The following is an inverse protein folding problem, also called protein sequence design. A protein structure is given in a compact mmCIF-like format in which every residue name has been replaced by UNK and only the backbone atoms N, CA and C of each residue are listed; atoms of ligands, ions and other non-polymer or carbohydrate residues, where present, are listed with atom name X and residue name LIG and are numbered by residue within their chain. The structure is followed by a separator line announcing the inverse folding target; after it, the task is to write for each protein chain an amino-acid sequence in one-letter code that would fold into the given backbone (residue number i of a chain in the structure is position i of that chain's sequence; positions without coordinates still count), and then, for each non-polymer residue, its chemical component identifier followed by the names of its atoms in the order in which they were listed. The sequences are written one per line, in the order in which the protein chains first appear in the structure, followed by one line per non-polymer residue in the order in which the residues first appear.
data_IF_359646348974
#
_entry.id   IF_359646348974
#
_cell.length_a   1.000
_cell.length_b   1.000
_cell.length_c   1.000
_cell.angle_alpha   90.00
_cell.angle_beta   90.00
_cell.angle_gamma   90.00
#
_symmetry.space_group_name_H-M   'P 1'
#
loop_
_entity.id
_entity.type
_entity.pdbx_description
1 polymer ?
#
# COMPACT_ATOMS: atom_id res chain seq x y z
N UNK A 1 -14.81 5.87 -7.49
CA UNK A 1 -13.31 6.61 -8.48
C UNK A 1 -12.17 7.80 -7.89
N UNK A 2 -13.01 8.75 -6.63
CA UNK A 2 -11.64 9.49 -6.33
C UNK A 2 -10.53 8.47 -5.37
N UNK A 3 -11.26 7.84 -4.68
CA UNK A 3 -10.79 7.31 -3.58
C UNK A 3 -9.23 6.17 -4.22
N UNK A 4 -9.74 5.27 -5.36
CA UNK A 4 -8.78 4.60 -5.95
C UNK A 4 -7.77 5.41 -6.49
N UNK A 5 -8.07 6.90 -7.13
CA UNK A 5 -6.80 7.63 -8.14
C UNK A 5 -5.96 8.24 -6.53
N UNK A 6 -6.43 8.70 -5.10
CA UNK A 6 -5.87 8.54 -4.11
C UNK A 6 -4.62 7.70 -4.10
N UNK A 7 -5.14 6.68 -3.92
CA UNK A 7 -4.34 5.70 -4.07
C UNK A 7 -3.44 5.61 -5.47
N UNK A 8 -4.02 5.52 -6.15
CA UNK A 8 -2.94 6.05 -7.55
C UNK A 8 -1.80 7.08 -7.35
N UNK A 9 -2.14 8.09 -6.60
CA UNK A 9 -1.45 9.10 -5.76
C UNK A 9 0.08 8.66 -4.71
N UNK A 10 -0.20 7.83 -3.75
CA UNK A 10 0.59 7.60 -3.39
C UNK A 10 1.40 6.31 -4.43
N UNK A 11 0.70 5.30 -4.89
CA UNK A 11 1.72 4.20 -5.88
C UNK A 11 2.56 4.76 -6.33
N UNK A 12 2.31 6.04 -7.58
CA UNK A 12 3.19 6.45 -8.31
C UNK A 12 4.75 7.34 -7.80
N UNK A 13 4.48 8.38 -6.79
CA UNK A 13 5.76 8.35 -6.35
C UNK A 13 6.11 7.26 -5.30
N UNK A 14 5.69 6.67 -4.68
CA UNK A 14 6.39 5.09 -4.38
C UNK A 14 7.64 4.25 -5.62
N UNK A 15 6.95 4.15 -6.90
CA UNK A 15 7.39 3.60 -7.86
C UNK A 15 8.76 4.52 -8.32
N UNK A 16 8.23 5.72 -8.45
CA UNK A 16 9.53 6.69 -8.57
C UNK A 16 10.21 6.82 -7.38
N UNK A 17 10.33 6.89 -6.76
CA UNK A 17 11.28 6.64 -5.64
C UNK A 17 11.98 5.33 -5.78
N UNK A 18 11.62 4.37 -5.60
CA UNK A 18 12.19 3.36 -5.97
C UNK A 18 13.12 3.68 -7.00
N UNK A 19 12.68 4.08 -8.00
CA UNK A 19 13.31 4.59 -9.79
C UNK A 19 14.68 5.28 -9.05
N UNK A 20 14.59 6.34 -8.30
CA UNK A 20 15.80 7.52 -8.05
C UNK A 20 16.35 6.79 -7.10
N UNK A 21 16.28 5.90 -6.17
CA UNK A 21 17.27 5.39 -5.49
C UNK A 21 18.42 4.12 -5.99
N UNK A 22 17.76 3.44 -6.75
CA UNK A 22 17.84 1.70 -7.39
C UNK A 22 18.46 1.86 -8.98
N UNK A 23 17.64 2.82 -9.79
CA UNK A 23 17.78 3.32 -11.08
C UNK A 23 17.13 1.92 -12.15
N UNK A 24 16.23 1.16 -11.42
CA UNK A 24 15.74 0.17 -12.23
C UNK A 24 14.13 -0.10 -11.60
N UNK A 25 13.50 -0.96 -12.05
CA UNK A 25 12.17 -1.24 -11.86
C UNK A 25 11.78 -2.65 -11.58
N UNK A 26 13.12 -3.83 -11.76
CA UNK A 26 13.47 -5.07 -11.82
C UNK A 26 13.46 -5.78 -10.33
N UNK A 27 12.03 -6.27 -9.72
CA UNK A 27 12.45 -6.97 -8.29
C UNK A 27 13.68 -7.20 -7.80
N UNK A 28 14.18 -8.35 -8.66
CA UNK A 28 15.38 -9.19 -7.88
C UNK A 28 16.55 -8.12 -8.05
N UNK A 29 16.84 -7.23 -8.59
CA UNK A 29 18.10 -5.62 -8.34
C UNK A 29 17.42 -5.38 -7.46
N UNK A 30 16.17 -4.59 -7.46
CA UNK A 30 15.52 -3.88 -6.23
C UNK A 30 15.74 -4.59 -4.90
N UNK A 31 15.98 -5.41 -4.49
CA UNK A 31 15.66 -6.66 -3.36
C UNK A 31 17.14 -6.48 -2.63
N UNK A 32 18.23 -7.23 -3.95
CA UNK A 32 19.60 -6.61 -3.82
C UNK A 32 19.91 -5.82 -3.24
N UNK A 33 19.38 -4.30 -4.07
CA UNK A 33 20.25 -3.53 -3.79
C UNK A 33 19.43 -2.72 -2.24
N UNK A 34 18.08 -3.68 -1.71
CA UNK A 34 17.56 -2.50 -0.89
C UNK A 34 18.07 -3.12 0.64
N UNK A 35 19.32 -3.76 0.61
CA UNK A 35 19.76 -4.12 1.83
C UNK A 35 20.96 -2.90 2.08
N UNK A 36 21.61 -2.33 1.03
CA UNK A 36 22.60 -1.18 1.43
C UNK A 36 22.11 -0.07 1.91
N UNK A 37 22.50 0.44 3.00
CA UNK A 37 21.89 1.49 3.58
C UNK A 37 22.36 3.35 1.98
N UNK A 38 21.39 3.06 1.48
CA UNK A 38 21.57 3.90 0.81
C UNK A 38 20.49 5.54 0.66
N UNK A 39 21.47 6.57 1.30
CA UNK A 39 20.72 8.03 1.43
C UNK A 39 19.45 7.98 2.24
N UNK A 40 19.82 9.26 3.24
CA UNK A 40 18.65 9.44 3.80
C UNK A 40 18.23 10.68 3.24
N UNK A 41 17.27 11.09 2.80
CA UNK A 41 16.75 11.98 2.38
C UNK A 41 16.95 12.85 3.31
N UNK A 42 17.77 14.11 3.67
CA UNK A 42 18.01 14.96 4.99
C UNK A 42 17.22 15.54 4.04
N UNK A 43 15.69 15.93 4.70
CA UNK A 43 14.69 17.11 4.94
C UNK A 43 15.22 17.74 6.45
N UNK A 44 15.15 18.95 6.62
CA UNK A 44 15.34 20.09 7.25
C UNK A 44 15.21 19.53 8.88
N UNK A 45 16.56 18.53 9.22
CA UNK A 45 16.39 18.10 10.83
C UNK A 45 15.56 16.80 11.00
N UNK A 46 15.39 16.30 9.99
CA UNK A 46 14.06 14.78 10.22
C UNK A 46 15.37 13.43 9.31
N UNK A 47 16.14 12.79 10.37
CA UNK A 47 17.02 11.63 9.46
C UNK A 47 15.56 10.33 8.84
N UNK A 48 14.68 10.90 7.94
CA UNK A 48 13.99 9.81 7.33
C UNK A 48 14.96 8.70 6.44
N UNK A 49 14.93 7.23 6.41
CA UNK A 49 15.20 6.73 5.92
C UNK A 49 14.53 5.88 4.76
N UNK A 50 14.98 6.53 3.65
CA UNK A 50 14.16 6.61 2.34
C UNK A 50 13.27 5.49 1.63
N UNK A 51 13.80 3.86 2.28
CA UNK A 51 13.26 3.06 2.14
C UNK A 51 12.02 3.09 3.04
N UNK A 52 11.40 3.66 3.57
CA UNK A 52 10.90 3.68 5.15
C UNK A 52 9.68 4.06 4.33
N UNK A 53 10.03 5.51 3.65
CA UNK A 53 8.83 5.88 3.46
C UNK A 53 8.79 5.56 1.46
N UNK A 54 9.28 4.24 1.04
CA UNK A 54 9.06 3.86 0.23
C UNK A 54 7.83 3.14 0.29
N UNK A 55 8.29 2.76 0.78
CA UNK A 55 7.28 1.16 1.98
C UNK A 55 6.16 1.95 1.98
N UNK A 56 6.19 3.16 2.78
CA UNK A 56 4.67 3.73 3.01
C UNK A 56 3.93 4.25 2.22
N UNK A 57 4.54 4.88 1.19
CA UNK A 57 3.96 5.44 -0.38
C UNK A 57 3.08 3.99 -1.06
N UNK A 58 4.26 3.05 -1.17
CA UNK A 58 3.51 2.13 -1.69
C UNK A 58 2.33 1.33 -1.16
N UNK A 59 2.11 1.20 0.41
CA UNK A 59 1.20 0.68 0.91
C UNK A 59 0.20 1.90 1.14
N UNK A 60 0.16 3.36 0.95
CA UNK A 60 -1.20 3.96 0.61
C UNK A 60 -1.35 3.76 -0.63
N UNK A 61 -0.61 3.47 -1.55
CA UNK A 61 -1.02 2.48 -2.37
C UNK A 61 -2.07 1.35 -2.63
N UNK A 62 -1.50 0.54 -1.83
CA UNK A 62 -2.16 -0.61 -1.61
C UNK A 62 -3.76 -0.41 -0.60
N UNK A 63 -3.45 0.79 0.09
CA UNK A 63 -4.61 0.43 1.11
C UNK A 63 -5.69 1.32 0.29
N UNK A 64 -5.82 2.07 -0.77
CA UNK A 64 -6.48 2.93 -1.81
C UNK A 64 -7.42 1.46 -2.55
N UNK A 65 -6.49 0.79 -2.98
CA UNK A 65 -7.07 -0.39 -3.81
C UNK A 65 -8.08 -1.48 -3.06
N UNK A 66 -7.12 -1.79 -1.92
CA UNK A 66 -8.35 -2.03 -0.48
C UNK A 66 -9.10 -2.55 0.71
N UNK A 67 -9.69 -0.90 0.23
CA UNK A 67 -10.46 -0.81 0.97
C UNK A 67 -10.26 -0.12 2.93
N UNK A 68 -8.94 -0.14 2.80
CA UNK A 68 -8.47 -0.12 4.40
C UNK A 68 -9.09 1.20 5.22
N UNK A 69 -9.01 1.41 6.33
CA UNK A 69 -9.07 2.50 7.34
C UNK A 69 -9.18 3.90 6.39
N UNK A 70 -10.12 4.49 6.58
CA UNK A 70 -10.03 6.16 5.90
C UNK A 70 -10.34 5.57 4.55
N UNK A 71 -9.75 4.68 3.30
CA UNK A 71 -10.58 4.43 2.39
C UNK A 71 -11.40 3.42 1.85
N UNK A 72 -12.45 3.34 2.97
CA UNK A 72 -13.33 2.23 2.74
C UNK A 72 -14.81 2.74 2.01
N UNK A 73 -14.75 3.98 1.59
CA UNK A 73 -16.09 4.77 1.74
C UNK A 73 -16.34 4.21 0.20
N UNK A 74 -15.57 3.51 -0.74
CA UNK A 74 -16.44 3.34 -2.13
C UNK A 74 -16.99 1.54 -2.13
N UNK A 75 -16.98 1.24 -1.08
CA UNK A 75 -16.59 -0.05 -1.02
C UNK A 75 -18.46 -0.44 -0.47
N UNK A 76 -19.13 0.10 0.27
CA UNK A 76 -20.75 0.10 -0.01
C UNK A 76 -21.26 0.67 -1.30
N UNK A 77 -20.55 1.71 -1.79
CA UNK A 77 -20.95 2.11 -2.98
C UNK A 77 -20.58 1.13 -4.40
N UNK A 78 -20.09 0.13 -4.15
CA UNK A 78 -19.70 -0.98 -4.84
C UNK A 78 -20.68 -1.99 -4.84
N UNK A 79 -21.65 -1.97 -4.03
CA UNK A 79 -22.91 -2.64 -4.06
C UNK A 79 -23.97 -2.45 -4.99
N UNK A 80 -24.10 -1.00 -5.12
CA UNK A 80 -25.00 -0.54 -5.80
C UNK A 80 -24.84 -1.03 -7.12
N UNK A 81 -23.81 -1.66 -7.90
CA UNK A 81 -23.42 -2.14 -9.05
C UNK A 81 -24.37 -3.50 -9.10
N UNK A 82 -24.04 -4.06 -10.43
CA UNK A 82 -24.80 -5.51 -10.54
C UNK A 82 -24.37 -6.74 -9.87
N UNK A 83 -24.83 -7.26 -9.45
CA UNK A 83 -24.63 -8.28 -8.53
C UNK A 83 -22.82 -9.05 -9.22
N UNK A 84 -23.10 -9.34 -10.40
CA UNK A 84 -22.00 -10.04 -10.63
C UNK A 84 -20.50 -9.64 -11.01
N UNK A 85 -21.00 -8.03 -10.97
CA UNK A 85 -20.20 -7.08 -10.88
C UNK A 85 -19.40 -6.36 -9.83
N UNK A 86 -19.94 -5.96 -8.39
CA UNK A 86 -19.69 -6.45 -7.29
C UNK A 86 -19.13 -7.81 -6.95
N UNK A 87 -19.50 -8.87 -7.16
CA UNK A 87 -18.66 -10.33 -6.80
C UNK A 87 -17.56 -10.20 -7.62
N UNK A 88 -17.12 -9.29 -8.71
CA UNK A 88 -15.67 -9.56 -9.43
C UNK A 88 -14.80 -8.68 -8.69
N UNK A 89 -15.63 -7.09 -8.19
CA UNK A 89 -14.65 -5.99 -7.80
C UNK A 89 -13.94 -6.49 -6.66
N UNK A 90 -14.64 -7.03 -5.25
CA UNK A 90 -14.49 -7.80 -4.36
C UNK A 90 -13.55 -9.13 -4.13
N UNK A 91 -13.98 -9.95 -5.46
CA UNK A 91 -13.00 -10.91 -5.27
C UNK A 91 -11.83 -11.34 -5.85
N UNK A 92 -11.68 -10.63 -7.21
CA UNK A 92 -10.51 -10.68 -8.42
C UNK A 92 -9.64 -9.25 -8.58
N UNK A 93 -10.11 -8.17 -8.04
CA UNK A 93 -9.76 -6.51 -9.11
C UNK A 93 -9.35 -5.92 -7.96
N UNK A 94 -9.81 -5.34 -6.82
CA UNK A 94 -9.44 -4.25 -5.93
C UNK A 94 -8.94 -4.47 -4.79
N UNK A 95 -9.16 -5.79 -3.94
CA UNK A 95 -8.61 -5.92 -2.40
C UNK A 95 -7.59 -6.91 -2.73
N UNK A 96 -7.71 -7.49 -4.02
CA UNK A 96 -6.51 -8.83 -4.13
C UNK A 96 -5.86 -7.67 -4.96
N UNK A 97 -5.28 -7.10 -5.77
CA UNK A 97 -4.54 -6.52 -6.29
C UNK A 97 -3.04 -5.55 -5.33
N UNK A 98 -3.54 -4.60 -4.07
CA UNK A 98 -3.58 -5.00 -3.23
C UNK A 98 -2.28 -5.41 -1.80
N UNK A 99 -2.88 -6.36 -1.70
CA UNK A 99 -1.90 -7.52 -0.73
C UNK A 99 -1.42 -8.34 -2.05
N UNK A 100 -1.81 -8.92 -3.00
CA UNK A 100 -0.52 -9.10 -3.71
C UNK A 100 0.25 -8.16 -4.16
N UNK A 101 0.64 -6.81 -4.39
CA UNK A 101 1.26 -5.90 -4.48
C UNK A 101 2.52 -6.22 -2.88
N UNK A 102 1.70 -5.55 -2.33
CA UNK A 102 2.79 -6.19 -0.41
C UNK A 102 3.54 -7.11 -0.37
N UNK A 103 2.79 -8.52 -0.88
CA UNK A 103 3.43 -9.70 -0.84
C UNK A 103 4.64 -9.48 -2.13
N UNK A 104 4.63 -9.55 -3.26
CA UNK A 104 5.92 -9.06 -4.21
C UNK A 104 6.34 -8.11 -3.31
N UNK A 105 6.14 -7.36 -3.06
CA UNK A 105 7.04 -5.89 -1.79
C UNK A 105 7.59 -6.85 -0.67
N UNK A 106 7.61 -8.13 -0.07
CA UNK A 106 8.07 -8.33 1.30
C UNK A 106 9.54 -8.65 1.38
N UNK A 107 9.87 -8.48 0.56
CA UNK A 107 11.57 -8.36 0.54
C UNK A 107 11.49 -6.90 1.21
N UNK A 108 11.40 -6.11 0.07
CA UNK A 108 11.75 -4.67 0.80
C UNK A 108 10.53 -4.24 2.19
N UNK A 109 9.80 -4.63 2.32
CA UNK A 109 8.81 -4.11 3.80
C UNK A 109 9.50 -5.02 4.63
N UNK A 110 10.66 -6.02 4.96
CA UNK A 110 11.29 -6.71 6.01
C UNK A 110 12.70 -5.79 6.54
N UNK A 111 12.65 -4.82 5.59
CA UNK A 111 13.71 -3.93 5.99
C UNK A 111 13.47 -2.90 7.55
N UNK A 112 12.12 -2.21 7.12
CA UNK A 112 11.87 -0.81 8.05
C UNK A 112 11.16 -1.75 8.88
N UNK A 113 11.13 -1.74 9.99
CA UNK A 113 10.16 -2.49 10.86
C UNK A 113 8.69 -1.43 11.34
N UNK A 114 9.28 0.25 11.21
CA UNK A 114 8.46 0.95 11.37
C UNK A 114 7.60 0.62 9.91
N UNK A 115 7.46 0.33 8.85
CA UNK A 115 6.53 -0.08 8.00
C UNK A 115 5.87 -1.21 8.21
N UNK A 116 6.41 -2.38 8.67
CA UNK A 116 5.20 -3.34 9.27
C UNK A 116 4.58 -2.73 10.30
N UNK A 117 5.14 -2.16 11.26
CA UNK A 117 3.73 -1.92 12.61
C UNK A 117 2.65 -1.11 12.14
N UNK A 118 3.43 -0.03 10.78
CA UNK A 118 1.65 0.40 10.06
C UNK A 118 0.99 -0.59 9.61
N UNK A 119 1.19 -0.88 8.35
CA UNK A 119 0.68 -2.12 8.14
C UNK A 119 0.14 -2.89 9.26
N UNK A 120 0.28 -3.83 10.12
CA UNK A 120 -0.16 -4.51 11.06
C UNK A 120 -1.24 -3.47 11.46
N UNK A 121 -1.11 -2.15 12.20
CA UNK A 121 -1.89 -1.60 13.03
C UNK A 121 -2.96 -0.98 11.96
N UNK A 122 -2.64 -0.61 10.89
CA UNK A 122 -3.77 -0.35 9.85
C UNK A 122 -4.40 -1.76 9.52
N UNK A 123 -4.46 -2.56 9.21
CA UNK A 123 -4.81 -3.99 9.14
C UNK A 123 -5.54 -4.10 10.64
N UNK A 124 -5.29 -4.36 11.51
CA UNK A 124 -6.06 -4.58 12.51
C UNK A 124 -7.13 -3.53 12.87
N UNK A 125 -6.86 -2.36 12.74
CA UNK A 125 -7.81 -1.56 13.00
C UNK A 125 -9.09 -1.44 11.70
N UNK A 126 -8.85 -1.47 10.75
CA UNK A 126 -9.63 -2.37 9.70
C UNK A 126 -10.41 -3.23 9.88
N UNK A 127 -9.87 -4.47 9.90
CA UNK A 127 -10.30 -5.89 10.37
C UNK A 127 -11.56 -5.43 11.29
N UNK A 128 -11.20 -4.22 12.66
CA UNK A 128 -12.09 -4.53 13.83
C UNK A 128 -13.23 -3.40 13.65
N UNK A 129 -12.95 -2.43 12.89
CA UNK A 129 -14.19 -1.70 11.89
C UNK A 129 -14.80 -2.24 11.18
N UNK A 130 -14.90 -2.81 10.22
CA UNK A 130 -15.56 -3.69 9.36
C UNK A 130 -16.38 -4.80 10.00
N UNK A 131 -15.67 -5.58 11.12
CA UNK A 131 -16.72 -6.56 11.50
C UNK A 131 -17.47 -6.05 12.28
N UNK A 132 -17.19 -4.57 13.12
CA UNK A 132 -18.17 -3.95 13.69
C UNK A 132 -19.11 -3.76 13.13
N UNK A 133 -19.06 -2.76 11.73
CA UNK A 133 -20.08 -1.88 11.04
C UNK A 133 -21.09 -3.40 10.38
N UNK A 134 -20.60 -4.77 10.03
CA UNK A 134 -20.89 -5.68 9.35
C UNK A 134 -22.09 -6.39 9.93
N UNK A 135 -22.12 -6.22 11.49
CA UNK A 135 -23.03 -7.02 12.60
C UNK A 135 -24.11 -5.99 12.77
N UNK A 136 -23.85 -4.71 12.55
CA UNK A 136 -25.34 -3.78 12.53
C UNK A 136 -26.22 -3.86 11.07
#
# INVERSE_FOLDING_TARGET
MLVNRVGDFGLAPGISGCFTLIQTVDFSTIFACASAPRNSWISRNMRLNAITLICILLLIGAAGKSAQIGSHTWSPDAMEGPTPVSALIHATTMVTAGVFMIARCSPLFEYPPTALIVITFAGAMTSFLAATTGIL
#
